data_IF_473147044743
#
_entry.id   IF_473147044743
#
_cell.length_a   1.000
_cell.length_b   1.000
_cell.length_c   1.000
_cell.angle_alpha   90.00
_cell.angle_beta   90.00
_cell.angle_gamma   90.00
#
_symmetry.space_group_name_H-M   'P 1'
#
loop_
_entity.id
_entity.type
_entity.pdbx_description
1 polymer ?
#
# COMPACT_ATOMS: atom_id res chain seq x y z
N UNK A 1 -3.35 -8.07 -8.24
CA UNK A 1 -2.28 -7.73 -8.42
C UNK A 1 -1.89 -8.29 -9.78
N UNK A 2 -2.14 -9.46 -10.09
CA UNK A 2 -1.77 -9.88 -11.54
C UNK A 2 -2.07 -9.46 -12.46
N UNK A 3 -3.23 -8.63 -12.76
CA UNK A 3 -3.60 -7.97 -13.71
C UNK A 3 -2.98 -6.98 -14.08
N UNK A 4 -2.12 -6.26 -12.96
CA UNK A 4 -1.15 -5.22 -13.37
C UNK A 4 -0.19 -5.51 -13.78
N UNK A 5 0.62 -6.51 -13.39
CA UNK A 5 1.58 -6.85 -13.84
C UNK A 5 1.41 -7.95 -15.70
N UNK A 6 0.39 -8.34 -15.87
CA UNK A 6 -0.11 -8.42 -17.52
C UNK A 6 -0.33 -7.40 -18.34
N UNK A 7 -1.13 -6.48 -17.99
CA UNK A 7 -1.23 -5.25 -18.43
C UNK A 7 -0.11 -4.32 -18.68
N UNK A 8 0.59 -4.19 -18.06
CA UNK A 8 1.56 -3.35 -17.65
C UNK A 8 2.97 -3.54 -18.85
N UNK A 9 2.87 -2.96 -19.61
CA UNK A 9 4.05 -3.27 -20.46
C UNK A 9 5.40 -2.21 -20.76
N UNK A 10 5.38 -1.29 -19.56
CA UNK A 10 6.62 -0.25 -19.49
C UNK A 10 7.43 -0.75 -19.25
N UNK A 11 8.74 0.22 -18.92
CA UNK A 11 9.95 -0.76 -18.30
C UNK A 11 10.39 -0.91 -17.00
N UNK A 12 9.61 -0.11 -16.15
CA UNK A 12 9.44 0.16 -14.86
C UNK A 12 7.62 0.86 -14.58
N UNK A 13 7.15 0.32 -12.85
CA UNK A 13 6.30 0.80 -12.65
C UNK A 13 5.95 0.48 -11.05
N UNK A 14 5.92 2.05 -10.37
CA UNK A 14 5.86 1.66 -8.82
C UNK A 14 4.46 1.89 -8.35
N UNK A 15 3.80 0.81 -7.21
CA UNK A 15 2.42 0.94 -7.20
C UNK A 15 2.57 1.27 -5.95
N UNK A 16 1.79 2.32 -5.51
CA UNK A 16 1.63 2.53 -4.10
C UNK A 16 0.23 2.16 -3.59
N UNK A 17 -0.17 1.49 -3.03
CA UNK A 17 -1.06 1.02 -2.19
C UNK A 17 -1.80 1.40 -1.20
N UNK A 18 -2.76 2.00 -0.42
CA UNK A 18 -3.15 2.88 0.61
C UNK A 18 -4.56 1.94 0.48
N UNK A 19 -4.49 1.98 1.51
CA UNK A 19 -6.27 0.76 2.17
C UNK A 19 -6.60 1.63 3.27
N UNK A 20 -7.91 1.47 3.22
CA UNK A 20 -7.98 1.69 4.85
C UNK A 20 -8.28 0.62 5.43
N UNK A 21 -8.71 1.15 6.97
CA UNK A 21 -7.85 -0.34 7.89
C UNK A 21 -9.08 -1.30 7.80
N UNK A 22 -10.58 -0.43 7.48
CA UNK A 22 -11.40 -1.67 7.55
C UNK A 22 -11.35 -2.90 6.98
N UNK A 23 -10.03 -2.79 5.48
CA UNK A 23 -10.23 -3.64 4.82
C UNK A 23 -8.90 -4.15 4.46
N UNK A 24 -8.28 -4.96 5.68
CA UNK A 24 -6.86 -5.30 5.81
C UNK A 24 -6.67 -6.51 5.42
N UNK A 25 -7.02 -6.95 4.10
CA UNK A 25 -6.80 -7.97 3.56
C UNK A 25 -5.41 -8.25 2.64
N UNK A 26 -4.80 -9.41 2.50
CA UNK A 26 -4.00 -9.61 1.20
C UNK A 26 -4.38 -9.12 -0.12
N UNK A 27 -3.82 -8.61 -0.89
CA UNK A 27 -4.81 -8.45 -2.35
C UNK A 27 -5.15 -9.62 -2.76
N UNK A 28 -6.09 -10.15 -3.37
CA UNK A 28 -6.70 -11.42 -3.97
C UNK A 28 -5.55 -11.60 -5.23
N UNK A 29 -4.83 -13.07 -5.06
CA UNK A 29 -4.01 -13.42 -5.98
C UNK A 29 -2.38 -12.74 -5.18
N UNK A 30 -2.45 -13.91 -4.64
CA UNK A 30 -0.79 -14.29 -3.79
C UNK A 30 0.54 -14.37 -5.16
N UNK A 31 1.34 -13.88 -5.19
CA UNK A 31 2.44 -13.96 -6.07
C UNK A 31 3.61 -13.97 -5.08
N UNK A 32 4.94 -14.50 -5.98
CA UNK A 32 6.26 -14.26 -4.67
C UNK A 32 6.94 -13.16 -6.06
N UNK A 33 7.31 -12.22 -5.24
CA UNK A 33 8.10 -10.97 -5.43
C UNK A 33 9.04 -10.96 -5.75
N UNK A 34 9.64 -10.60 -7.80
CA UNK A 34 11.38 -11.18 -7.49
C UNK A 34 11.53 -9.91 -8.00
N UNK A 35 13.35 -9.21 -7.76
CA UNK A 35 13.98 -8.01 -7.85
C UNK A 35 14.14 -7.62 -9.10
N UNK A 36 13.32 -8.33 -10.00
CA UNK A 36 14.18 -8.05 -11.10
C UNK A 36 12.76 -7.69 -11.91
N UNK A 37 11.46 -7.56 -11.43
CA UNK A 37 9.84 -7.63 -11.50
C UNK A 37 9.89 -5.76 -12.07
N UNK A 38 9.45 -5.90 -13.22
CA UNK A 38 9.08 -4.66 -13.68
C UNK A 38 8.09 -3.77 -13.00
N UNK A 39 7.01 -4.00 -12.08
CA UNK A 39 6.33 -3.89 -11.46
C UNK A 39 6.59 -4.13 -10.09
N UNK A 40 6.64 -3.30 -9.17
CA UNK A 40 6.97 -3.14 -7.60
C UNK A 40 5.93 -2.51 -7.02
N UNK A 41 5.28 -3.52 -6.06
CA UNK A 41 4.11 -2.95 -4.69
C UNK A 41 4.54 -2.39 -3.75
N UNK A 42 3.84 -1.47 -3.12
CA UNK A 42 4.59 -1.00 -1.84
C UNK A 42 3.54 -0.20 -1.01
N UNK A 43 2.81 -0.89 0.31
CA UNK A 43 2.01 -0.41 1.47
C UNK A 43 2.60 1.18 2.07
N UNK A 44 1.30 1.90 1.74
CA UNK A 44 1.82 3.13 2.09
C UNK A 44 1.51 3.04 3.54
N UNK A 45 2.06 3.95 4.59
CA UNK A 45 1.70 3.77 6.11
C UNK A 45 1.10 4.83 6.65
N UNK A 46 -0.38 4.56 6.54
CA UNK A 46 -1.49 5.37 6.95
C UNK A 46 -1.56 5.63 8.33
N UNK A 47 -2.21 7.41 8.74
CA UNK A 47 -2.40 7.59 10.05
C UNK A 47 -3.35 6.81 10.79
N UNK A 48 -2.79 6.04 11.74
CA UNK A 48 -4.03 5.23 12.66
C UNK A 48 -4.12 6.11 13.79
N UNK A 49 -5.42 6.72 13.44
CA UNK A 49 -6.04 6.97 14.87
C UNK A 49 -7.10 5.85 15.79
N UNK A 50 -5.87 6.55 16.76
CA UNK A 50 -6.66 5.41 17.89
C UNK A 50 -7.76 6.40 18.73
N UNK A 51 -8.84 5.64 18.77
CA UNK A 51 -9.89 6.75 19.77
C UNK A 51 -9.42 6.81 21.28
N UNK A 52 -9.25 7.89 21.62
CA UNK A 52 -8.62 8.01 23.04
C UNK A 52 -7.25 8.71 22.89
N UNK A 53 -6.68 9.41 22.46
CA UNK A 53 -5.38 10.83 21.92
C UNK A 53 -6.30 11.76 21.82
N UNK A 54 -6.86 12.14 23.13
CA UNK A 54 -7.53 14.12 23.10
C UNK A 54 -6.54 14.84 22.57
N UNK A 55 -5.52 14.64 22.32
CA UNK A 55 -3.95 15.49 21.84
C UNK A 55 -3.22 15.53 20.59
N UNK A 56 -3.90 14.36 19.71
CA UNK A 56 -2.97 14.24 18.36
C UNK A 56 -4.11 14.47 17.35
N UNK A 57 -4.57 15.41 16.64
CA UNK A 57 -5.11 15.40 15.77
C UNK A 57 -4.47 14.40 14.64
N UNK A 58 -4.39 13.20 14.72
CA UNK A 58 -4.66 12.46 13.90
C UNK A 58 -5.99 12.37 12.26
N UNK A 59 -5.50 13.05 11.14
CA UNK A 59 -6.46 12.81 9.92
C UNK A 59 -6.40 11.84 9.79
N UNK A 60 -8.22 11.33 9.81
CA UNK A 60 -8.72 10.04 9.01
C UNK A 60 -8.18 9.59 7.96
N UNK A 61 -8.06 8.24 8.16
CA UNK A 61 -7.25 7.62 6.57
C UNK A 61 -8.25 7.99 5.54
N UNK A 62 -8.76 8.00 5.51
CA UNK A 62 -9.73 8.73 4.53
C UNK A 62 -9.35 10.10 3.91
N UNK A 63 -9.30 10.85 5.05
CA UNK A 63 -9.10 12.44 4.64
C UNK A 63 -7.51 12.22 3.95
N UNK A 64 -7.02 11.61 5.13
CA UNK A 64 -4.92 11.55 4.50
C UNK A 64 -5.49 10.96 3.18
N UNK A 65 -5.96 9.72 2.45
CA UNK A 65 -5.89 9.63 1.19
C UNK A 65 -6.82 10.55 0.03
N UNK A 66 -7.77 10.98 0.67
CA UNK A 66 -8.36 12.27 -0.28
C UNK A 66 -7.40 13.57 -0.11
N UNK A 67 -6.73 14.21 0.06
CA UNK A 67 -6.10 15.23 0.67
C UNK A 67 -4.52 14.81 0.08
N UNK A 68 -4.32 13.77 0.35
CA UNK A 68 -2.78 13.46 -0.19
C UNK A 68 -2.61 13.41 -1.94
N UNK A 69 -3.66 12.29 -1.70
CA UNK A 69 -4.48 12.34 -3.72
C UNK A 69 -4.08 13.63 -4.13
N UNK A 70 -5.14 14.43 -4.07
CA UNK A 70 -5.18 15.59 -4.78
C UNK A 70 -3.88 16.66 -4.56
N UNK A 71 -3.48 17.15 -3.41
CA UNK A 71 -1.93 17.57 -3.49
C UNK A 71 -0.69 16.43 -4.07
N UNK A 72 -0.98 15.19 -4.42
CA UNK A 72 0.07 14.48 -5.04
C UNK A 72 1.14 13.87 -3.92
N UNK A 73 0.45 14.32 -2.52
CA UNK A 73 1.73 14.06 -1.52
C UNK A 73 2.02 12.53 -0.68
N UNK A 74 1.06 12.10 -1.65
CA UNK A 74 0.74 10.11 -1.06
C UNK A 74 2.33 9.71 -1.48
N UNK A 75 3.08 10.56 -2.73
CA UNK A 75 3.90 9.93 -3.60
C UNK A 75 4.85 10.25 -2.52
N UNK A 76 5.07 10.66 -1.31
CA UNK A 76 6.18 10.75 -0.77
C UNK A 76 6.43 10.30 0.16
N UNK A 77 5.27 9.54 0.92
CA UNK A 77 5.07 9.35 2.51
C UNK A 77 5.76 8.14 2.44
N UNK A 78 6.32 7.61 3.83
CA UNK A 78 6.83 6.35 4.10
C UNK A 78 6.03 4.90 3.52
N UNK A 79 6.64 3.95 3.05
CA UNK A 79 6.20 3.38 2.53
C UNK A 79 7.22 1.95 2.61
N UNK A 80 6.72 1.07 2.77
CA UNK A 80 7.32 -0.92 2.83
C UNK A 80 6.71 -1.08 1.50
N UNK A 81 8.00 -1.93 1.05
CA UNK A 81 7.69 -3.02 0.05
C UNK A 81 6.69 -4.17 0.52
N UNK A 82 5.59 -4.21 -0.29
CA UNK A 82 4.95 -5.22 -0.24
C UNK A 82 5.32 -7.24 0.06
N UNK A 83 5.53 -7.62 1.17
CA UNK A 83 5.93 -8.42 1.29
C UNK A 83 4.66 -9.70 0.46
N UNK A 84 5.80 -11.05 0.01
CA UNK A 84 5.45 -11.73 -0.80
C UNK A 84 4.59 -12.76 -0.46
N UNK A 85 3.76 -14.02 -1.35
CA UNK A 85 2.62 -14.64 -1.10
C UNK A 85 3.46 -15.87 0.16
N UNK A 86 4.90 -15.99 -0.68
CA UNK A 86 5.25 -17.01 0.40
C UNK A 86 5.62 -17.03 1.78
N UNK A 87 6.54 -15.52 2.14
CA UNK A 87 6.76 -15.21 3.34
C UNK A 87 5.58 -14.87 4.10
N UNK A 88 4.55 -14.03 3.81
CA UNK A 88 2.91 -13.85 4.38
C UNK A 88 2.81 -15.24 5.06
N UNK A 89 2.25 -15.94 3.85
CA UNK A 89 2.14 -17.47 4.68
C UNK A 89 2.82 -18.53 5.54
N UNK A 90 4.33 -17.81 5.86
CA UNK A 90 4.87 -18.70 6.77
C UNK A 90 4.50 -17.86 8.04
N UNK A 91 4.12 -16.56 8.33
CA UNK A 91 3.79 -16.36 9.60
C UNK A 91 2.45 -16.46 10.49
N UNK A 92 0.97 -17.37 9.56
CA UNK A 92 0.47 -18.06 9.61
C UNK A 92 0.32 -19.39 10.09
#
# INVERSE_FOLDING_TARGET
IEDVFNAYTGPALRVMLVAEAMDHGPPRGGRDFHEDDRVKFYEVDVPTSYYGDENDEHPLCYEFIREGGVRGTVWGEKARKMEDFTTARRRL
#
